data_IF_647125975357
#
_entry.id   IF_647125975357
#
_cell.length_a   1.000
_cell.length_b   1.000
_cell.length_c   1.000
_cell.angle_alpha   90.00
_cell.angle_beta   90.00
_cell.angle_gamma   90.00
#
_symmetry.space_group_name_H-M   'P 1'
#
loop_
_entity.id
_entity.type
_entity.pdbx_description
1 polymer ?
#
# COMPACT_ATOMS: atom_id res chain seq x y z
N UNK A 1 10.79 -13.20 3.82
CA UNK A 1 11.73 -11.77 4.08
C UNK A 1 12.79 -11.68 3.89
N UNK A 2 13.92 -12.16 4.25
CA UNK A 2 15.01 -12.68 3.71
C UNK A 2 14.92 -12.44 1.65
N UNK A 3 14.57 -12.76 1.56
CA UNK A 3 14.43 -13.79 0.01
C UNK A 3 14.03 -12.41 -0.85
N UNK A 4 12.69 -12.09 -0.44
CA UNK A 4 12.49 -10.58 -1.10
C UNK A 4 13.21 -9.31 -1.05
N UNK A 5 14.14 -9.18 0.27
CA UNK A 5 14.76 -7.58 -0.02
C UNK A 5 16.19 -8.37 -0.81
N UNK A 6 16.34 -9.28 -0.49
CA UNK A 6 17.40 -10.06 -1.96
C UNK A 6 16.76 -9.76 -3.46
N UNK A 7 15.91 -10.18 -3.99
CA UNK A 7 15.16 -10.26 -5.00
C UNK A 7 14.98 -9.13 -5.16
N UNK A 8 14.41 -7.79 -4.91
CA UNK A 8 13.86 -6.65 -5.08
C UNK A 8 15.73 -6.15 -5.30
N UNK A 9 16.50 -5.90 -4.48
CA UNK A 9 17.98 -5.60 -4.47
C UNK A 9 18.06 -6.27 -5.85
N UNK A 10 18.25 -7.52 -6.23
CA UNK A 10 18.78 -8.17 -7.58
C UNK A 10 18.36 -7.64 -8.70
N UNK A 11 16.21 -7.87 -8.85
CA UNK A 11 15.78 -6.79 -9.36
C UNK A 11 16.36 -5.19 -10.01
N UNK A 12 17.27 -4.70 -9.20
CA UNK A 12 17.44 -3.11 -9.15
C UNK A 12 17.04 -2.03 -8.70
N UNK A 13 15.59 -2.77 -7.78
CA UNK A 13 14.96 -1.57 -6.81
C UNK A 13 15.87 -1.34 -5.93
N UNK A 14 15.66 0.12 -5.49
CA UNK A 14 15.98 1.09 -4.09
C UNK A 14 15.67 1.02 -2.86
N UNK A 15 14.60 -0.03 -2.87
CA UNK A 15 13.95 0.08 -1.63
C UNK A 15 12.72 -1.06 -1.91
N UNK A 16 11.25 -1.04 -0.77
CA UNK A 16 10.68 -1.19 -0.57
C UNK A 16 9.40 -1.33 0.97
N UNK A 17 8.32 -0.94 0.24
CA UNK A 17 7.12 -1.15 1.73
C UNK A 17 7.07 -2.41 1.69
N UNK A 18 6.60 -2.95 3.41
CA UNK A 18 6.20 -4.04 3.44
C UNK A 18 5.13 -3.87 4.01
N UNK A 19 3.62 -3.84 3.48
CA UNK A 19 2.43 -3.94 4.02
C UNK A 19 1.57 -4.40 3.78
N UNK A 20 2.10 -5.96 4.85
CA UNK A 20 1.03 -7.41 5.25
C UNK A 20 -0.37 -6.83 5.47
N UNK A 21 -1.14 -7.83 5.67
CA UNK A 21 -2.79 -7.43 5.82
C UNK A 21 -2.98 -7.21 7.11
N UNK A 22 -3.45 -6.01 7.86
CA UNK A 22 -3.39 -5.85 8.93
C UNK A 22 -2.89 -6.09 10.21
N UNK A 23 -1.50 -6.53 10.03
CA UNK A 23 -0.39 -6.80 10.29
C UNK A 23 1.11 -5.72 10.39
N UNK A 24 2.06 -5.92 11.51
CA UNK A 24 3.28 -5.23 11.55
C UNK A 24 4.22 -6.20 11.39
N UNK A 25 4.33 -7.45 12.03
CA UNK A 25 5.20 -8.61 12.41
C UNK A 25 6.39 -8.46 11.65
N UNK A 26 6.34 -7.90 10.20
CA UNK A 26 7.40 -8.51 9.22
C UNK A 26 8.37 -6.91 9.75
N UNK A 27 8.07 -6.35 10.27
CA UNK A 27 9.03 -4.74 10.27
C UNK A 27 10.24 -5.43 11.17
N UNK A 28 10.57 -5.52 11.90
CA UNK A 28 11.47 -5.79 12.58
C UNK A 28 12.08 -6.67 12.17
N UNK A 29 11.79 -7.63 11.16
CA UNK A 29 12.83 -8.76 10.59
C UNK A 29 13.72 -7.86 9.24
N UNK A 30 12.61 -7.07 8.46
CA UNK A 30 12.76 -6.18 7.56
C UNK A 30 13.84 -5.24 8.13
N UNK A 31 13.66 -4.48 8.86
CA UNK A 31 14.81 -3.58 9.36
C UNK A 31 16.10 -4.07 9.79
N UNK A 32 16.06 -5.02 10.13
CA UNK A 32 17.21 -5.94 10.53
C UNK A 32 18.10 -6.38 9.33
N UNK A 33 17.71 -7.20 8.34
CA UNK A 33 17.88 -7.67 6.77
C UNK A 33 18.35 -6.35 6.20
N UNK A 34 17.64 -5.08 6.31
CA UNK A 34 18.35 -4.10 5.16
C UNK A 34 19.17 -3.48 5.98
N UNK A 35 19.44 -3.46 7.20
CA UNK A 35 20.75 -3.00 7.52
C UNK A 35 22.11 -3.81 7.50
N UNK A 36 21.87 -4.66 7.11
CA UNK A 36 23.30 -5.78 6.72
C UNK A 36 23.12 -5.83 5.06
N UNK A 37 22.41 -5.44 4.32
CA UNK A 37 22.84 -5.01 2.54
C UNK A 37 24.06 -4.02 2.66
N UNK A 38 24.84 -4.39 2.00
CA UNK A 38 25.89 -3.93 1.64
C UNK A 38 25.55 -2.07 0.68
N UNK A 39 24.76 -2.21 0.38
CA UNK A 39 24.30 -0.76 -0.30
C UNK A 39 23.23 -0.33 0.14
N UNK A 40 22.64 0.75 0.17
CA UNK A 40 21.83 1.87 0.75
C UNK A 40 19.99 1.33 0.03
N UNK A 41 19.35 0.66 0.89
CA UNK A 41 18.34 -0.07 0.66
C UNK A 41 17.00 0.92 0.97
N UNK A 42 16.14 1.61 0.90
CA UNK A 42 15.04 1.95 1.68
C UNK A 42 13.94 1.02 2.23
N UNK A 43 13.97 1.00 3.05
CA UNK A 43 12.54 0.60 3.94
C UNK A 43 11.59 1.52 4.53
N UNK A 44 10.21 0.79 4.04
CA UNK A 44 9.09 1.98 4.30
C UNK A 44 8.51 1.28 5.36
N UNK A 45 8.40 1.21 6.35
CA UNK A 45 7.14 0.90 7.12
C UNK A 45 5.76 1.16 6.85
N UNK A 46 5.46 -0.35 6.28
CA UNK A 46 3.67 0.16 6.37
C UNK A 46 2.68 -1.04 6.59
N UNK A 47 1.08 -1.38 6.30
CA UNK A 47 0.41 -1.68 6.83
C UNK A 47 -0.93 -1.78 5.61
N UNK A 48 -1.45 -2.68 5.27
CA UNK A 48 -2.60 -2.84 4.31
C UNK A 48 -3.60 -2.70 5.76
N UNK A 49 -4.41 -1.71 5.58
CA UNK A 49 -5.85 -1.66 6.35
C UNK A 49 -6.92 -2.06 6.03
N UNK A 50 -7.78 -2.88 6.62
CA UNK A 50 -8.70 -3.07 5.95
C UNK A 50 -9.54 -2.57 6.83
N UNK A 51 -10.69 -1.03 6.17
CA UNK A 51 -11.41 -0.48 6.42
C UNK A 51 -12.86 -0.96 6.29
N UNK A 52 -13.42 -0.44 6.64
CA UNK A 52 -15.16 -0.37 6.21
C UNK A 52 -15.55 0.22 4.71
N UNK A 53 -14.29 1.23 3.65
CA UNK A 53 -14.68 1.47 2.88
C UNK A 53 -13.83 1.11 1.55
N UNK A 54 -12.28 0.10 2.04
CA UNK A 54 -11.23 -0.50 1.46
C UNK A 54 -10.23 -0.57 1.89
N UNK A 55 -9.41 -1.20 0.90
CA UNK A 55 -8.16 -1.41 1.77
C UNK A 55 -7.38 -0.23 1.28
N UNK A 56 -6.29 0.24 2.48
CA UNK A 56 -5.56 1.42 2.71
C UNK A 56 -4.09 0.83 2.64
N UNK A 57 -2.94 1.45 2.15
CA UNK A 57 -1.72 1.32 2.42
C UNK A 57 -1.78 2.63 3.63
N UNK A 58 -1.34 2.14 4.66
CA UNK A 58 -0.57 3.09 6.04
C UNK A 58 0.81 3.34 5.57
N UNK A 59 1.71 3.94 5.23
CA UNK A 59 2.84 4.08 4.87
C UNK A 59 3.83 5.20 5.92
N UNK A 60 4.59 4.58 6.14
CA UNK A 60 5.35 5.42 7.08
C UNK A 60 4.99 5.40 8.44
N UNK A 61 3.98 4.98 8.64
CA UNK A 61 3.46 4.64 10.50
C UNK A 61 4.56 4.02 11.30
N UNK A 62 4.35 4.16 12.68
CA UNK A 62 5.06 4.20 13.70
C UNK A 62 4.53 3.12 14.44
N UNK A 63 3.05 2.83 14.42
CA UNK A 63 1.81 1.55 15.31
C UNK A 63 1.07 1.17 14.42
N UNK A 64 0.67 0.04 14.39
CA UNK A 64 -0.57 -0.92 13.71
C UNK A 64 -1.67 0.22 13.51
N UNK A 65 -2.55 0.36 12.30
CA UNK A 65 -3.79 0.76 12.60
C UNK A 65 -4.84 0.03 12.78
N UNK A 66 -6.01 0.43 13.55
CA UNK A 66 -7.20 -0.67 14.15
C UNK A 66 -7.59 -1.12 12.96
N UNK A 67 -7.75 -2.05 12.35
CA UNK A 67 -8.93 -2.81 11.53
C UNK A 67 -10.67 -2.81 11.75
N UNK A 68 -11.23 -2.07 10.21
CA UNK A 68 -12.59 -2.02 10.59
C UNK A 68 -13.23 -0.62 10.80
N UNK A 69 -11.81 0.43 10.90
CA UNK A 69 -12.74 1.40 11.02
C UNK A 69 -13.35 2.19 9.84
N UNK A 70 -13.50 3.32 9.73
CA UNK A 70 -14.06 3.54 8.29
C UNK A 70 -12.57 4.59 7.77
N UNK A 71 -12.92 4.02 6.07
CA UNK A 71 -12.05 4.72 5.64
C UNK A 71 -11.52 6.31 5.64
N UNK A 72 -11.56 7.35 6.44
CA UNK A 72 -12.04 8.42 7.09
C UNK A 72 -10.67 8.33 8.30
N UNK A 73 -11.93 7.85 9.33
CA UNK A 73 -10.92 7.40 10.40
C UNK A 73 -9.43 6.36 10.46
N UNK A 74 -9.50 5.68 9.33
CA UNK A 74 -8.27 4.89 8.92
C UNK A 74 -7.14 6.17 8.12
N UNK A 75 -7.28 6.93 7.47
CA UNK A 75 -6.72 8.12 6.50
C UNK A 75 -6.29 8.99 8.48
N UNK A 76 -7.25 9.26 8.57
CA UNK A 76 -6.71 10.30 9.97
C UNK A 76 -5.43 9.88 11.02
N UNK A 77 -5.89 8.78 11.41
CA UNK A 77 -4.75 7.34 11.89
C UNK A 77 -3.58 7.18 11.30
N UNK A 78 -3.41 7.16 10.06
CA UNK A 78 -2.34 7.15 9.09
C UNK A 78 -1.61 8.70 9.25
N UNK A 79 -2.79 9.83 9.11
CA UNK A 79 -2.05 10.65 9.60
C UNK A 79 -1.24 11.36 10.47
N UNK A 80 -1.82 11.00 11.64
CA UNK A 80 -1.81 11.59 12.93
C UNK A 80 -0.21 11.00 13.25
N UNK A 81 0.40 9.98 12.83
CA UNK A 81 1.40 9.39 12.88
C UNK A 81 2.41 10.08 11.83
N UNK A 82 1.89 10.69 11.37
CA UNK A 82 2.92 11.63 10.28
C UNK A 82 2.80 10.54 8.18
N UNK A 83 2.12 9.72 8.75
CA UNK A 83 2.24 8.80 7.34
C UNK A 83 1.43 9.42 6.27
N UNK A 84 0.98 8.20 5.25
CA UNK A 84 0.80 8.48 4.06
C UNK A 84 -0.33 7.41 3.61
N UNK A 85 -1.18 8.02 3.42
CA UNK A 85 -2.47 7.00 3.22
C UNK A 85 -2.65 6.74 1.18
N UNK A 86 -2.38 5.99 1.13
CA UNK A 86 -3.32 5.32 -0.52
C UNK A 86 -3.93 4.59 -0.15
N UNK A 87 -4.87 4.94 -1.20
CA UNK A 87 -5.82 3.20 -1.31
C UNK A 87 -5.30 2.07 -2.09
N UNK A 88 -5.58 1.24 -1.91
CA UNK A 88 -5.35 0.08 -2.74
C UNK A 88 -5.98 -0.55 -3.81
N UNK A 89 -6.06 -0.61 -4.35
CA UNK A 89 -6.45 -1.94 -5.59
C UNK A 89 -7.88 -1.18 -5.88
N UNK A 90 -8.42 0.38 -5.73
CA UNK A 90 -10.11 0.55 -4.79
C UNK A 90 -10.75 -0.07 -5.91
N UNK A 91 -10.50 -0.57 -7.31
CA UNK A 91 -11.51 -1.06 -7.64
C UNK A 91 -11.31 -2.61 -8.08
N UNK A 92 -10.66 -3.38 -7.59
CA UNK A 92 -10.82 -4.98 -7.82
C UNK A 92 -12.07 -5.39 -7.15
N UNK A 93 -12.95 -5.91 -8.18
CA UNK A 93 -14.01 -6.69 -7.99
C UNK A 93 -13.77 -8.17 -6.95
N UNK A 94 -12.85 -8.82 -7.11
CA UNK A 94 -12.47 -10.29 -7.00
C UNK A 94 -11.65 -9.77 -5.29
N UNK A 95 -11.28 -8.34 -4.66
CA UNK A 95 -11.02 -8.54 -3.71
C UNK A 95 -11.97 -7.69 -2.50
N UNK A 96 -11.52 -6.39 -2.96
CA UNK A 96 -12.94 -5.67 -2.40
C UNK A 96 -12.90 -4.39 -2.74
N UNK A 97 -14.19 -4.63 -3.45
CA UNK A 97 -14.74 -3.49 -4.62
C UNK A 97 -14.87 -1.89 -3.42
N UNK A 98 -14.52 -0.95 -3.95
CA UNK A 98 -14.84 0.51 -3.54
C UNK A 98 -15.51 0.98 -4.36
N UNK A 99 -16.34 1.82 -4.37
CA UNK A 99 -17.55 2.97 -5.29
C UNK A 99 -16.32 4.10 -5.18
N UNK A 100 -16.56 4.98 -6.29
CA UNK A 100 -16.06 6.33 -6.75
C UNK A 100 -16.41 7.12 -5.65
N UNK A 101 -18.28 7.35 -5.70
CA UNK A 101 -18.77 7.99 -4.14
C UNK A 101 -17.78 7.84 -2.92
N UNK A 102 -17.27 6.58 -2.58
CA UNK A 102 -17.25 6.07 -1.16
C UNK A 102 -15.23 6.60 -0.88
N UNK A 103 -15.02 6.95 -2.40
CA UNK A 103 -13.48 7.67 -2.66
C UNK A 103 -13.92 9.40 -2.19
N UNK A 104 -15.09 9.91 -3.03
CA UNK A 104 -14.58 10.89 -3.38
C UNK A 104 -14.51 11.82 -1.71
N UNK A 105 -13.91 13.08 -1.56
CA UNK A 105 -14.21 14.14 -0.63
C UNK A 105 -13.29 13.37 0.51
N UNK A 106 -12.32 11.95 0.88
CA UNK A 106 -11.42 11.70 1.43
C UNK A 106 -9.81 12.74 1.06
N UNK A 107 -9.25 12.57 2.07
CA UNK A 107 -8.50 13.79 1.99
C UNK A 107 -7.30 12.31 2.09
N UNK A 108 -7.21 11.45 0.93
CA UNK A 108 -6.10 10.73 0.73
C UNK A 108 -4.69 11.07 -0.30
N UNK A 109 -3.59 10.51 -0.23
CA UNK A 109 -2.32 11.36 -0.39
C UNK A 109 -2.42 10.34 -1.91
N UNK A 110 -2.67 9.73 -2.28
CA UNK A 110 -2.56 9.29 -3.52
C UNK A 110 -3.66 7.70 -4.00
N UNK A 111 -3.43 7.07 -4.62
CA UNK A 111 -3.95 5.82 -5.14
C UNK A 111 -3.64 4.97 -5.78
N UNK A 112 -3.37 3.42 -6.04
CA UNK A 112 -2.71 2.62 -6.39
C UNK A 112 -3.54 2.19 -7.77
N UNK A 113 -2.85 2.93 -8.88
CA UNK A 113 -3.45 2.99 -10.71
C UNK A 113 -2.83 1.82 -10.82
N UNK A 114 -1.77 0.73 -10.72
CA UNK A 114 -1.52 -0.34 -11.55
C UNK A 114 -0.95 -1.12 -10.39
N UNK A 115 -1.90 -2.28 -9.97
CA UNK A 115 -1.60 -3.60 -9.12
C UNK A 115 -1.56 -4.75 -10.20
N UNK A 116 -0.39 -5.39 -9.85
CA UNK A 116 -0.10 -6.26 -11.12
C UNK A 116 -1.05 -7.63 -11.05
N UNK A 117 -2.65 -7.71 -9.89
CA UNK A 117 -2.97 -8.74 -9.25
C UNK A 117 -4.44 -8.64 -10.20
N UNK A 118 -4.89 -6.87 -10.45
CA UNK A 118 -5.50 -7.19 -10.83
C UNK A 118 -6.30 -7.48 -12.20
N UNK A 119 -7.17 -8.52 -12.05
CA UNK A 119 -7.77 -9.15 -12.81
C UNK A 119 -8.24 -8.50 -14.36
N UNK A 120 -8.67 -7.58 -14.35
CA UNK A 120 -9.42 -6.56 -15.32
C UNK A 120 -8.61 -5.58 -15.38
N UNK A 121 -8.39 -5.24 -16.51
CA UNK A 121 -7.57 -4.29 -16.98
C UNK A 121 -8.36 -2.59 -16.54
N UNK A 122 -9.79 -2.71 -16.44
CA UNK A 122 -10.74 -2.03 -16.26
C UNK A 122 -10.32 -1.18 -15.08
N UNK A 123 -10.23 -1.93 -13.84
CA UNK A 123 -9.64 -1.71 -12.45
C UNK A 123 -8.09 -0.77 -12.32
N UNK A 124 -7.58 -0.70 -13.46
CA UNK A 124 -6.35 -0.10 -13.22
C UNK A 124 -6.55 1.29 -14.44
N UNK A 125 -7.49 1.15 -14.98
CA UNK A 125 -8.16 2.34 -15.78
C UNK A 125 -9.11 3.40 -14.94
N UNK A 126 -9.74 2.48 -14.27
CA UNK A 126 -10.66 3.36 -13.10
C UNK A 126 -9.62 3.70 -12.00
N UNK A 127 -8.70 3.60 -11.68
CA UNK A 127 -8.25 3.64 -10.52
C UNK A 127 -7.42 4.97 -10.80
N UNK A 128 -6.87 4.67 -11.98
CA UNK A 128 -5.59 6.12 -12.76
C UNK A 128 -7.18 7.18 -12.72
N UNK A 129 -7.97 7.23 -13.80
CA UNK A 129 -8.91 8.52 -13.76
C UNK A 129 -9.27 9.29 -12.59
N UNK A 130 -9.28 8.17 -11.50
CA UNK A 130 -9.81 8.59 -10.52
C UNK A 130 -8.64 9.29 -9.44
N UNK A 131 -7.74 8.97 -9.96
CA UNK A 131 -6.11 9.57 -9.04
C UNK A 131 -5.97 10.85 -9.67
N UNK A 132 -6.57 10.87 -11.34
CA UNK A 132 -6.45 12.24 -12.28
C UNK A 132 -7.58 13.50 -11.29
N UNK A 133 -8.79 12.67 -10.92
CA UNK A 133 -9.83 13.32 -11.03
C UNK A 133 -9.73 14.35 -9.41
N UNK A 134 -9.23 13.63 -8.64
CA UNK A 134 -9.16 13.67 -7.17
C UNK A 134 -7.26 14.91 -6.99
N UNK A 135 -6.79 15.06 -7.66
CA UNK A 135 -5.87 15.53 -8.51
C UNK A 135 -4.59 14.81 -7.27
N UNK A 136 -4.32 13.72 -7.02
CA UNK A 136 -3.64 12.43 -6.12
C UNK A 136 -2.89 12.13 -6.45
N UNK A 137 -1.18 11.47 -5.79
CA UNK A 137 -0.27 10.91 -6.50
C UNK A 137 -0.61 9.59 -7.00
N UNK A 138 -0.24 9.26 -7.72
CA UNK A 138 -0.76 7.39 -8.41
C UNK A 138 0.55 6.84 -8.00
N UNK A 139 0.25 5.91 -7.38
CA UNK A 139 1.18 4.45 -6.77
C UNK A 139 1.09 3.11 -7.78
N UNK A 140 2.25 2.31 -7.87
CA UNK A 140 1.88 1.32 -8.42
C UNK A 140 2.63 -0.10 -7.89
N UNK A 141 2.14 -0.91 -7.42
CA UNK A 141 2.30 -2.07 -6.94
C UNK A 141 2.30 -3.81 -7.15
N UNK A 142 3.18 -4.25 -6.81
CA UNK A 142 2.99 -5.20 -7.62
C UNK A 142 2.26 -6.80 -6.81
N UNK A 143 1.90 -6.29 -5.60
CA UNK A 143 1.23 -7.30 -4.46
C UNK A 143 1.49 -8.33 -3.96
N UNK A 144 2.97 -8.40 -4.23
CA UNK A 144 3.50 -10.16 -4.11
C UNK A 144 3.03 -10.84 -2.91
N UNK A 145 2.75 -11.73 -3.23
CA UNK A 145 2.04 -13.03 -1.80
C UNK A 145 3.02 -13.76 -2.12
N UNK A 146 4.54 -13.92 -3.36
CA UNK A 146 5.10 -14.91 -3.59
C UNK A 146 6.41 -13.97 -4.23
N UNK A 147 7.91 -15.06 -3.95
CA UNK A 147 8.83 -14.13 -4.72
C UNK A 147 8.95 -14.42 -5.75
N UNK A 148 8.34 -15.19 -6.72
CA UNK A 148 8.29 -15.13 -8.27
C UNK A 148 7.39 -14.42 -8.61
N UNK A 149 6.81 -13.54 -8.01
CA UNK A 149 5.81 -12.41 -9.14
C UNK A 149 6.31 -11.03 -9.19
#
# INVERSE_FOLDING_TARGET
MKELVKTTAKRGLRGVAITDHNTTKAWKEAKNLVRRLDKPFIFIRGEEVSSSGGHILALGIKNPIKRGMTARETIEKIHEQGGVAVFAHPFDYFRQHTTEEKLRGLDIDGIEVFNSRCILDYSNAKAKEMAIRMSVTQTAGSDAHFINE
#
